data_IF_669743155713
#
_entry.id   IF_669743155713
#
_cell.length_a   1.000
_cell.length_b   1.000
_cell.length_c   1.000
_cell.angle_alpha   90.00
_cell.angle_beta   90.00
_cell.angle_gamma   90.00
#
_symmetry.space_group_name_H-M   'P 1'
#
loop_
_entity.id
_entity.type
_entity.pdbx_description
1 polymer ?
#
# COMPACT_ATOMS: atom_id res chain seq x y z
N UNK A 1 -1.41 -47.91 -13.21
CA UNK A 1 -1.88 -47.16 -12.24
C UNK A 1 -0.62 -46.32 -11.60
N UNK A 2 -0.06 -45.29 -12.40
CA UNK A 2 1.36 -44.55 -11.99
C UNK A 2 1.01 -43.17 -11.72
N UNK A 3 -0.19 -42.51 -12.28
CA UNK A 3 -0.73 -41.08 -12.51
C UNK A 3 -1.34 -40.49 -11.40
N UNK A 4 -1.60 -41.14 -10.38
CA UNK A 4 -2.47 -40.57 -9.32
C UNK A 4 -0.79 -40.04 -8.16
N UNK A 5 0.51 -40.41 -8.35
CA UNK A 5 1.34 -40.04 -7.33
C UNK A 5 2.19 -39.04 -7.67
N UNK A 6 1.86 -38.41 -9.12
CA UNK A 6 2.62 -37.12 -9.44
C UNK A 6 2.00 -35.72 -9.11
N UNK A 7 0.86 -35.83 -9.30
CA UNK A 7 -0.31 -34.74 -9.23
C UNK A 7 -0.64 -34.36 -7.69
N UNK A 8 -0.47 -35.04 -6.70
CA UNK A 8 -0.45 -35.26 -5.14
C UNK A 8 0.77 -34.60 -4.56
N UNK A 9 2.08 -34.76 -5.39
CA UNK A 9 3.73 -34.32 -4.99
C UNK A 9 3.69 -32.69 -5.59
N UNK A 10 3.06 -32.70 -6.46
CA UNK A 10 3.26 -31.19 -7.36
C UNK A 10 2.37 -30.43 -6.46
N UNK A 11 1.01 -30.96 -6.02
CA UNK A 11 0.38 -29.71 -5.21
C UNK A 11 1.18 -29.54 -4.12
N UNK A 12 1.70 -30.68 -3.55
CA UNK A 12 2.45 -30.32 -2.19
C UNK A 12 3.82 -29.68 -1.99
N UNK A 13 4.37 -29.91 -3.56
CA UNK A 13 5.48 -28.72 -3.72
C UNK A 13 5.16 -27.33 -4.17
N UNK A 14 3.89 -27.36 -4.67
CA UNK A 14 3.42 -25.88 -5.36
C UNK A 14 2.64 -25.31 -3.62
N UNK A 15 2.15 -25.88 -2.84
CA UNK A 15 1.87 -25.51 -1.37
C UNK A 15 2.62 -24.98 -0.55
N UNK A 16 4.09 -25.67 -0.79
CA UNK A 16 5.45 -25.06 -0.03
C UNK A 16 5.54 -24.27 -0.27
N UNK A 17 5.58 -24.05 -1.67
CA UNK A 17 6.42 -22.59 -2.59
C UNK A 17 5.36 -21.63 -2.22
N UNK A 18 4.11 -21.69 -2.35
CA UNK A 18 3.27 -20.45 -2.09
C UNK A 18 3.14 -19.99 -0.78
N UNK A 19 3.71 -21.03 0.70
CA UNK A 19 3.59 -20.50 1.81
C UNK A 19 5.30 -19.55 2.18
N UNK A 20 6.13 -19.82 0.75
CA UNK A 20 7.32 -18.61 1.79
C UNK A 20 7.25 -17.25 1.62
N UNK A 21 7.61 -16.76 3.12
CA UNK A 21 7.75 -15.74 2.72
C UNK A 21 9.02 -15.09 2.27
N UNK A 22 8.85 -13.57 1.48
CA UNK A 22 10.01 -13.49 0.59
C UNK A 22 10.52 -11.79 1.31
N UNK A 23 11.96 -11.83 1.37
CA UNK A 23 12.31 -10.32 2.03
C UNK A 23 12.13 -8.95 0.64
N UNK A 24 11.65 -8.64 0.53
CA UNK A 24 11.22 -7.47 -0.30
C UNK A 24 12.81 -6.89 -1.08
N UNK A 25 12.85 -6.71 -2.15
CA UNK A 25 14.38 -6.92 -3.11
C UNK A 25 15.01 -5.29 -2.18
N UNK A 26 14.50 -4.11 -2.07
CA UNK A 26 15.29 -2.78 -1.58
C UNK A 26 15.97 -3.32 -0.04
N UNK A 27 14.93 -4.26 0.66
CA UNK A 27 15.84 -4.79 2.16
C UNK A 27 16.84 -5.17 1.84
N UNK A 28 16.95 -6.41 1.21
CA UNK A 28 18.11 -7.22 1.05
C UNK A 28 19.73 -6.57 1.28
N UNK A 29 19.61 -5.26 0.39
CA UNK A 29 20.88 -4.30 0.34
C UNK A 29 20.89 -3.59 2.00
N UNK A 30 20.43 -3.70 3.02
CA UNK A 30 19.87 -2.70 3.94
C UNK A 30 19.93 -3.93 4.79
N UNK A 31 21.55 -4.31 5.73
CA UNK A 31 21.44 -5.84 6.73
C UNK A 31 20.43 -5.33 7.89
N UNK A 32 20.45 -4.42 8.54
CA UNK A 32 19.44 -3.60 9.85
C UNK A 32 18.41 -4.25 9.56
N UNK A 33 17.60 -4.19 8.19
CA UNK A 33 16.34 -4.36 7.84
C UNK A 33 15.68 -5.78 7.75
N UNK A 34 17.08 -6.34 7.22
CA UNK A 34 17.20 -7.94 6.55
C UNK A 34 17.34 -8.66 8.01
N UNK A 35 17.99 -8.24 8.68
CA UNK A 35 18.12 -9.05 9.69
C UNK A 35 17.14 -9.04 10.60
N UNK A 36 16.72 -7.68 10.85
CA UNK A 36 15.02 -7.55 11.12
C UNK A 36 13.73 -8.62 10.59
N UNK A 37 14.09 -7.98 9.67
CA UNK A 37 12.97 -8.85 9.08
C UNK A 37 13.02 -10.56 9.18
N UNK A 38 14.30 -10.85 9.40
CA UNK A 38 13.85 -12.34 9.53
C UNK A 38 13.75 -12.73 10.99
N UNK A 39 14.36 -11.88 11.71
CA UNK A 39 13.61 -12.09 13.52
C UNK A 39 12.18 -12.26 13.84
N UNK A 40 11.65 -11.66 12.52
CA UNK A 40 9.91 -11.42 13.38
C UNK A 40 9.17 -12.87 12.55
N UNK A 41 10.00 -13.28 11.35
CA UNK A 41 9.05 -14.53 11.15
C UNK A 41 8.45 -15.25 12.07
N UNK A 42 8.75 -15.75 12.99
CA UNK A 42 8.23 -16.64 14.20
C UNK A 42 7.20 -16.04 15.36
N UNK A 43 7.14 -14.63 14.89
CA UNK A 43 6.04 -13.50 15.58
C UNK A 43 4.77 -14.16 15.65
N UNK A 44 4.08 -14.33 17.10
CA UNK A 44 3.11 -15.11 16.94
C UNK A 44 1.78 -14.37 17.61
N UNK A 45 2.52 -13.11 17.55
CA UNK A 45 0.93 -11.77 17.65
C UNK A 45 0.20 -11.72 16.46
N UNK A 46 -1.31 -10.83 16.31
CA UNK A 46 -1.46 -10.34 14.94
C UNK A 46 -0.91 -9.51 14.52
N UNK A 47 -0.85 -9.62 12.51
CA UNK A 47 0.02 -8.88 12.25
C UNK A 47 -0.82 -7.37 12.51
N UNK A 48 -1.90 -7.13 13.05
CA UNK A 48 -2.45 -5.55 13.04
C UNK A 48 -1.31 -5.31 14.25
N UNK A 49 -1.81 -5.92 15.08
CA UNK A 49 -0.98 -5.69 16.70
C UNK A 49 0.56 -5.18 16.52
N UNK A 50 1.47 -6.40 15.46
CA UNK A 50 2.32 -6.26 15.07
C UNK A 50 3.11 -4.17 14.31
N UNK A 51 2.51 -4.45 13.28
CA UNK A 51 2.26 -3.68 12.56
C UNK A 51 1.89 -1.99 13.27
N UNK A 52 1.30 -1.75 14.10
CA UNK A 52 0.62 -1.18 14.75
C UNK A 52 1.80 -0.40 15.75
N UNK A 53 2.09 -1.54 16.65
CA UNK A 53 3.19 -0.98 17.67
C UNK A 53 4.45 -0.71 16.82
N UNK A 54 5.06 -1.23 15.92
CA UNK A 54 6.65 -0.45 15.06
C UNK A 54 6.16 1.12 14.47
N UNK A 55 4.35 1.20 14.05
CA UNK A 55 4.18 2.59 13.47
C UNK A 55 3.89 3.63 15.00
N UNK A 56 3.76 3.35 16.06
CA UNK A 56 3.80 3.69 16.86
C UNK A 56 4.74 4.40 17.49
N UNK A 57 5.92 3.29 17.83
CA UNK A 57 7.15 3.71 18.02
C UNK A 57 8.03 4.06 16.98
N UNK A 58 7.70 4.37 15.51
CA UNK A 58 8.40 5.45 14.74
C UNK A 58 7.91 6.78 15.12
N UNK A 59 6.64 6.64 15.63
CA UNK A 59 5.94 8.35 15.56
C UNK A 59 5.99 8.65 17.00
N UNK A 60 6.78 8.01 17.74
CA UNK A 60 7.26 8.33 19.28
C UNK A 60 7.56 10.06 19.76
N UNK A 61 6.94 10.59 20.10
CA UNK A 61 7.11 12.03 20.57
C UNK A 61 6.45 13.04 19.64
N UNK A 62 6.13 12.43 18.72
CA UNK A 62 5.44 13.52 17.89
C UNK A 62 3.99 13.60 18.42
N UNK A 63 3.24 14.67 18.85
CA UNK A 63 2.87 15.93 19.27
C UNK A 63 1.34 16.01 18.92
N UNK A 64 1.27 16.14 17.52
CA UNK A 64 0.73 16.57 16.15
C UNK A 64 -1.47 15.98 17.01
N UNK A 65 -1.88 16.59 16.75
CA UNK A 65 -3.28 16.40 17.54
C UNK A 65 -4.03 15.15 16.32
N UNK A 66 -3.62 15.61 14.83
CA UNK A 66 -3.98 14.41 13.87
C UNK A 66 -3.65 13.40 13.97
N UNK A 67 -2.10 12.87 14.66
CA UNK A 67 -1.95 11.76 14.93
C UNK A 67 -2.25 11.03 15.89
N UNK A 68 -2.50 11.63 17.02
CA UNK A 68 -3.47 11.51 18.03
C UNK A 68 -4.89 11.13 17.41
N UNK A 69 -5.78 12.11 17.41
CA UNK A 69 -6.79 11.79 16.32
C UNK A 69 -7.14 10.18 15.95
N UNK A 70 -5.74 9.61 15.16
CA UNK A 70 -5.59 8.72 14.08
C UNK A 70 -5.20 7.53 14.95
N UNK A 71 -4.54 7.47 16.12
CA UNK A 71 -4.21 6.74 16.96
C UNK A 71 -5.39 6.45 17.51
N UNK A 72 -6.55 7.16 17.93
CA UNK A 72 -7.60 6.50 18.83
C UNK A 72 -8.29 5.75 18.25
N UNK A 73 -8.16 5.72 16.56
CA UNK A 73 -9.10 5.13 15.53
C UNK A 73 -8.84 3.33 15.64
N UNK A 74 -8.04 3.20 16.47
CA UNK A 74 -7.57 1.97 16.91
C UNK A 74 -7.08 1.34 18.25
N UNK A 75 -7.85 -0.18 18.57
CA UNK A 75 -7.65 -0.35 19.75
C UNK A 75 -6.80 -2.10 19.87
N UNK A 76 -5.56 -1.49 19.06
CA UNK A 76 -4.75 -2.86 18.58
C UNK A 76 -4.04 -2.85 20.19
N UNK A 77 -3.91 -4.48 20.72
CA UNK A 77 -2.36 -4.48 21.89
C UNK A 77 -1.39 -3.70 21.70
N UNK A 78 -0.48 -2.94 22.28
CA UNK A 78 0.60 -2.52 21.92
C UNK A 78 1.55 -3.94 22.32
N UNK A 79 2.64 -4.28 21.61
CA UNK A 79 3.26 -5.38 21.65
C UNK A 79 4.64 -4.20 22.06
N UNK A 80 5.61 -4.73 22.74
CA UNK A 80 7.19 -4.25 22.85
C UNK A 80 7.84 -5.54 21.89
N UNK A 81 8.45 -4.27 21.00
CA UNK A 81 8.99 -4.52 19.54
C UNK A 81 10.89 -3.88 19.79
N UNK A 82 11.46 -4.70 20.09
CA UNK A 82 13.47 -4.22 20.11
C UNK A 82 13.91 -4.06 18.90
N UNK A 83 15.15 -3.45 19.18
CA UNK A 83 15.58 -3.04 17.60
C UNK A 83 15.26 -2.65 16.24
N UNK A 84 13.86 -1.99 16.43
CA UNK A 84 13.69 -1.67 14.60
C UNK A 84 14.38 -0.83 14.43
N UNK A 85 14.77 -0.88 12.84
CA UNK A 85 16.01 -0.45 12.60
C UNK A 85 15.42 0.93 12.17
N UNK A 86 16.13 1.93 11.72
CA UNK A 86 15.61 3.07 10.86
C UNK A 86 16.02 2.53 9.64
N UNK A 87 15.08 3.03 8.72
CA UNK A 87 14.90 2.74 7.53
C UNK A 87 14.16 4.11 6.66
N UNK A 88 14.93 4.87 5.96
CA UNK A 88 14.57 5.92 4.73
C UNK A 88 13.62 4.97 3.92
N UNK A 89 13.54 3.87 3.81
CA UNK A 89 12.43 3.52 3.07
C UNK A 89 10.99 3.09 4.09
N UNK A 90 10.45 2.48 3.12
CA UNK A 90 9.00 2.03 3.95
C UNK A 90 9.04 0.53 4.89
N UNK A 91 9.24 0.76 5.89
CA UNK A 91 9.67 -0.13 6.77
C UNK A 91 8.59 -1.11 7.20
N UNK A 92 7.52 -0.33 7.19
CA UNK A 92 5.98 -0.91 7.98
C UNK A 92 5.26 -1.52 6.51
N UNK A 93 5.54 -0.86 5.42
CA UNK A 93 5.27 -1.82 4.28
C UNK A 93 6.09 -3.28 3.88
N UNK A 94 7.50 -2.74 4.05
CA UNK A 94 8.61 -3.94 3.87
C UNK A 94 8.01 -5.13 5.10
N UNK A 95 7.89 -4.46 5.77
CA UNK A 95 7.13 -5.33 7.25
C UNK A 95 6.20 -6.29 6.87
N UNK A 96 4.99 -5.75 6.71
CA UNK A 96 3.44 -6.32 6.22
C UNK A 96 3.67 -7.23 4.87
N UNK A 97 4.57 -6.95 3.85
CA UNK A 97 4.51 -7.55 2.72
C UNK A 97 5.61 -9.04 3.61
N UNK A 98 6.95 -8.97 4.13
CA UNK A 98 7.37 -10.03 4.79
C UNK A 98 6.06 -10.61 5.51
N UNK A 99 5.41 -10.10 6.25
CA UNK A 99 4.85 -10.76 6.85
C UNK A 99 3.40 -11.84 6.10
N UNK A 100 3.26 -11.21 5.10
CA UNK A 100 2.22 -11.96 4.09
C UNK A 100 2.46 -13.15 3.57
N UNK A 101 2.08 -14.49 2.82
CA UNK A 101 2.41 -14.97 2.24
C UNK A 101 2.30 -14.94 0.98
N UNK A 102 3.13 -15.34 0.22
CA UNK A 102 2.97 -15.07 -1.40
C UNK A 102 1.52 -15.39 -1.84
N UNK A 103 1.20 -16.46 -1.30
CA UNK A 103 -0.24 -17.10 -1.50
C UNK A 103 -1.33 -15.88 -1.42
N UNK A 104 -0.91 -15.45 0.07
CA UNK A 104 -2.06 -14.11 0.65
C UNK A 104 -1.86 -12.71 -0.78
N UNK A 105 -0.20 -12.41 -0.90
CA UNK A 105 -0.37 -11.43 -1.81
C UNK A 105 -1.12 -11.83 -3.44
N UNK A 106 -0.87 -12.98 -3.75
CA UNK A 106 -1.71 -13.39 -4.74
C UNK A 106 -3.10 -13.79 -5.01
N UNK A 107 -3.65 -13.90 -3.47
CA UNK A 107 -5.21 -14.05 -3.41
C UNK A 107 -5.75 -12.41 -3.56
N UNK A 108 -4.76 -11.64 -3.12
CA UNK A 108 -5.40 -10.01 -3.07
C UNK A 108 -5.01 -9.47 -4.64
N UNK A 109 -4.19 -10.08 -5.43
CA UNK A 109 -3.75 -9.26 -6.99
C UNK A 109 -2.66 -8.20 -6.29
N UNK A 110 -2.47 -7.75 -5.14
CA UNK A 110 -1.71 -7.18 -4.33
C UNK A 110 -0.26 -7.59 -4.62
N UNK A 111 0.50 -6.55 -5.42
CA UNK A 111 2.04 -6.30 -5.77
C UNK A 111 2.42 -4.80 -5.20
N UNK A 112 3.23 -5.20 -4.14
CA UNK A 112 4.24 -4.18 -3.77
C UNK A 112 4.78 -3.68 -4.76
N UNK A 113 4.98 -2.69 -4.98
CA UNK A 113 6.26 -1.68 -6.22
C UNK A 113 7.53 -1.56 -5.23
N UNK A 114 8.53 -1.85 -5.89
CA UNK A 114 9.92 -1.83 -5.13
C UNK A 114 9.86 -0.05 -4.57
N UNK A 115 10.64 0.35 -3.98
CA UNK A 115 10.55 1.80 -3.27
C UNK A 115 11.20 2.24 -5.18
N UNK A 116 12.62 1.69 -4.88
CA UNK A 116 13.53 2.65 -6.17
C UNK A 116 12.26 2.86 -7.31
N UNK A 117 11.71 1.75 -7.75
CA UNK A 117 11.25 1.63 -8.73
C UNK A 117 9.76 3.18 -8.79
N UNK A 118 9.04 2.90 -7.28
CA UNK A 118 8.45 3.98 -6.95
C UNK A 118 9.08 5.37 -6.69
N UNK A 119 10.06 5.65 -6.56
CA UNK A 119 10.60 6.93 -6.48
C UNK A 119 11.00 7.20 -7.84
N UNK A 120 11.61 6.25 -8.61
CA UNK A 120 11.82 7.13 -10.05
C UNK A 120 10.84 7.45 -11.03
N UNK A 121 9.61 6.31 -10.67
CA UNK A 121 7.60 7.13 -11.29
C UNK A 121 7.94 8.45 -10.79
N UNK A 122 8.15 9.11 -9.54
CA UNK A 122 7.59 10.17 -9.03
C UNK A 122 8.66 11.58 -9.14
N UNK A 123 10.20 11.03 -9.17
CA UNK A 123 10.97 12.12 -8.85
C UNK A 123 11.25 13.28 -9.91
N UNK A 124 10.64 13.22 -11.04
CA UNK A 124 10.47 14.72 -12.05
C UNK A 124 9.28 14.92 -11.92
N UNK A 125 8.01 14.72 -11.43
CA UNK A 125 7.00 15.56 -10.73
C UNK A 125 7.13 16.68 -10.24
N UNK A 126 6.40 17.76 -10.60
CA UNK A 126 6.54 18.84 -10.04
C UNK A 126 5.62 19.26 -9.34
N UNK A 127 5.58 19.63 -8.11
CA UNK A 127 3.87 19.95 -7.53
C UNK A 127 4.14 21.64 -7.06
N UNK A 128 2.77 22.48 -7.61
CA UNK A 128 2.70 23.94 -7.10
C UNK A 128 1.80 23.54 -6.18
N UNK A 129 1.33 25.19 -5.52
CA UNK A 129 0.01 25.06 -4.78
C UNK A 129 -0.94 24.46 -4.36
N UNK A 130 -1.21 24.17 -5.91
CA UNK A 130 -2.69 23.55 -6.61
C UNK A 130 -2.98 22.57 -7.22
N UNK A 131 -2.16 22.02 -7.02
CA UNK A 131 -1.96 20.49 -7.86
C UNK A 131 -2.27 19.45 -6.94
N UNK A 132 -2.90 18.15 -7.62
CA UNK A 132 -3.19 17.58 -6.61
C UNK A 132 -2.29 16.09 -7.38
N UNK A 133 -2.34 15.04 -6.21
CA UNK A 133 -1.91 13.91 -6.82
C UNK A 133 -3.10 12.59 -6.01
N UNK A 134 -3.50 12.01 -7.05
CA UNK A 134 -3.83 10.54 -6.73
C UNK A 134 -3.43 9.16 -7.49
N UNK A 135 -3.23 8.73 -5.58
CA UNK A 135 -2.96 6.90 -6.20
C UNK A 135 -4.32 6.12 -5.25
N UNK A 136 -4.95 5.35 -6.58
CA UNK A 136 -5.98 4.58 -6.81
C UNK A 136 -5.97 3.51 -5.55
N UNK A 137 -4.78 2.80 -5.89
CA UNK A 137 -4.71 1.87 -4.78
C UNK A 137 -2.90 1.63 -4.42
N UNK A 138 -2.87 3.09 -3.72
CA UNK A 138 -1.76 3.16 -2.53
C UNK A 138 -0.96 2.03 -1.79
N UNK A 139 -1.66 1.78 -1.42
CA UNK A 139 -1.10 -0.04 -0.40
C UNK A 139 -0.43 1.42 1.01
N UNK A 140 0.97 0.51 1.15
CA UNK A 140 1.20 1.56 1.83
C UNK A 140 1.85 3.29 2.06
N UNK A 141 1.88 3.63 0.61
CA UNK A 141 1.93 4.98 -0.02
C UNK A 141 3.38 4.99 -0.67
N UNK A 142 3.94 4.64 -1.46
CA UNK A 142 5.11 4.13 -1.74
C UNK A 142 4.99 5.11 -2.78
N UNK A 143 4.03 5.61 -3.63
CA UNK A 143 3.84 6.61 -4.33
C UNK A 143 4.03 7.76 -4.02
N UNK A 144 3.30 8.01 -3.19
CA UNK A 144 2.74 8.89 -2.62
C UNK A 144 3.61 9.64 -1.71
N UNK A 145 4.31 8.63 -1.02
CA UNK A 145 5.77 9.14 0.10
C UNK A 145 6.43 9.75 -0.75
N UNK A 146 7.10 8.71 -1.95
CA UNK A 146 8.25 9.41 -2.73
C UNK A 146 8.07 10.22 -3.72
N UNK A 147 7.11 10.97 -4.06
CA UNK A 147 6.53 12.23 -4.81
C UNK A 147 6.99 13.51 -3.45
N UNK A 148 7.25 14.62 -3.98
CA UNK A 148 7.23 15.89 -3.49
C UNK A 148 5.93 16.80 -3.47
N UNK A 149 5.07 16.22 -3.57
CA UNK A 149 3.58 16.41 -3.51
C UNK A 149 3.51 17.20 -1.58
N UNK A 150 3.24 18.26 -1.83
CA UNK A 150 2.81 18.49 -0.27
C UNK A 150 1.74 18.03 0.19
N UNK A 151 1.49 17.68 1.81
CA UNK A 151 0.67 16.69 2.66
C UNK A 151 -0.55 16.99 2.11
N UNK A 152 -1.36 18.20 2.23
CA UNK A 152 -2.61 18.35 1.71
C UNK A 152 -2.96 18.80 -0.11
N UNK A 153 -1.64 17.91 -0.51
CA UNK A 153 -1.91 17.83 -1.65
C UNK A 153 -1.90 16.09 -2.43
N UNK A 154 -1.78 15.42 -0.96
CA UNK A 154 -2.24 13.85 -1.34
C UNK A 154 -3.22 13.35 -1.12
N UNK A 155 -3.97 12.54 -2.27
CA UNK A 155 -4.63 11.90 -1.85
C UNK A 155 -4.39 10.05 -2.62
N UNK A 156 -5.02 9.09 -1.19
CA UNK A 156 -4.83 7.53 -1.80
C UNK A 156 -5.69 6.55 -1.47
N UNK A 157 -6.34 5.43 -2.17
CA UNK A 157 -7.24 5.14 -1.94
C UNK A 157 -6.80 3.44 -1.90
N UNK A 158 -7.29 2.70 -0.78
CA UNK A 158 -6.84 1.04 -0.95
C UNK A 158 -8.03 0.51 -0.11
N UNK A 159 -8.46 -0.61 -0.32
CA UNK A 159 -9.68 -1.29 0.60
C UNK A 159 -8.95 -2.12 1.25
N UNK A 160 -7.55 -2.15 1.35
CA UNK A 160 -6.90 -3.35 2.49
C UNK A 160 -6.65 -2.27 3.86
N UNK A 161 -7.47 -2.25 5.23
CA UNK A 161 -7.44 -1.63 6.38
C UNK A 161 -5.71 -1.59 6.75
N UNK A 162 -4.97 -2.50 6.98
CA UNK A 162 -3.79 -2.67 7.85
C UNK A 162 -3.12 -1.40 6.48
N UNK A 163 -3.31 -1.95 4.87
CA UNK A 163 -2.35 -0.99 4.04
C UNK A 163 -2.72 0.54 4.71
N UNK A 164 -3.54 0.57 4.50
CA UNK A 164 -4.40 1.97 5.04
C UNK A 164 -3.69 2.51 6.38
N UNK A 165 -3.84 1.97 7.47
CA UNK A 165 -2.73 2.33 9.05
C UNK A 165 -1.75 2.38 8.24
N UNK A 166 -1.41 1.32 8.10
CA UNK A 166 0.42 1.63 6.93
C UNK A 166 0.91 3.15 6.66
N UNK A 167 0.07 3.47 5.74
CA UNK A 167 -0.25 4.37 4.85
C UNK A 167 -0.53 6.12 5.51
N UNK A 168 -0.99 5.80 6.47
CA UNK A 168 -0.86 6.64 7.28
C UNK A 168 -0.26 6.95 8.34
N UNK A 169 0.33 5.88 8.69
CA UNK A 169 1.85 5.77 9.60
C UNK A 169 2.68 6.77 8.96
N UNK A 170 3.01 6.36 7.48
CA UNK A 170 3.78 6.94 6.48
C UNK A 170 3.93 8.45 6.54
N UNK A 171 2.66 8.81 6.04
CA UNK A 171 2.46 10.14 6.25
C UNK A 171 2.66 11.07 7.31
N UNK A 172 2.36 10.35 8.72
CA UNK A 172 3.00 11.01 9.82
C UNK A 172 4.30 11.16 10.13
N UNK A 173 5.05 10.47 9.52
CA UNK A 173 6.41 9.91 9.82
C UNK A 173 7.20 10.93 8.60
N UNK A 174 6.35 11.35 7.19
CA UNK A 174 6.99 11.96 6.18
C UNK A 174 6.53 13.89 6.95
N UNK A 175 5.36 13.64 6.99
CA UNK A 175 4.82 14.72 7.46
C UNK A 175 4.40 15.31 8.92
N UNK A 176 5.16 15.20 9.87
CA UNK A 176 4.63 15.46 11.80
C UNK A 176 3.97 16.49 11.69
N UNK A 177 3.94 17.17 11.17
CA UNK A 177 3.17 18.94 11.40
C UNK A 177 1.95 18.91 10.44
N UNK A 178 1.76 17.48 9.63
CA UNK A 178 0.42 17.67 8.72
C UNK A 178 -0.98 17.49 9.12
N UNK A 179 -1.69 18.16 7.99
CA UNK A 179 -3.05 17.92 8.79
C UNK A 179 -3.62 16.26 8.68
N UNK A 180 -5.06 16.10 8.82
CA UNK A 180 -5.39 14.45 8.77
C UNK A 180 -4.94 13.98 7.57
N UNK A 181 -4.52 12.86 7.07
CA UNK A 181 -4.37 12.76 5.77
C UNK A 181 -5.88 12.22 4.94
N UNK A 182 -5.78 12.97 3.47
CA UNK A 182 -6.54 11.80 2.54
C UNK A 182 -6.41 10.80 2.15
N UNK A 183 -6.16 10.09 2.97
CA UNK A 183 -6.11 8.65 2.59
C UNK A 183 -7.43 7.72 2.90
N UNK A 184 -8.16 7.37 2.25
CA UNK A 184 -9.28 6.29 2.61
C UNK A 184 -9.02 4.52 2.48
N UNK A 185 -9.86 4.13 3.54
CA UNK A 185 -10.43 3.21 3.29
C UNK A 185 -11.72 2.60 2.93
N UNK A 186 -11.39 2.61 1.22
CA UNK A 186 -12.51 2.05 0.69
C UNK A 186 -12.11 1.42 -0.55
N UNK A 187 -13.04 0.75 -1.51
CA UNK A 187 -12.89 0.16 -2.72
C UNK A 187 -12.89 1.77 -3.53
N UNK A 188 -11.80 1.58 -4.88
CA UNK A 188 -11.94 3.02 -5.49
C UNK A 188 -13.13 3.29 -6.24
N UNK A 189 -14.12 2.32 -6.82
CA UNK A 189 -15.18 2.89 -7.55
C UNK A 189 -15.96 3.06 -6.68
N UNK A 190 -16.14 2.59 -5.54
CA UNK A 190 -17.08 2.94 -4.52
C UNK A 190 -16.65 4.73 -4.61
N UNK A 191 -15.34 4.97 -4.20
CA UNK A 191 -15.31 6.07 -3.85
C UNK A 191 -15.36 7.05 -5.15
N UNK A 192 -14.49 6.63 -6.46
CA UNK A 192 -14.93 7.41 -7.38
C UNK A 192 -16.76 7.85 -7.38
N UNK A 193 -17.84 6.95 -7.62
CA UNK A 193 -18.95 7.17 -7.37
C UNK A 193 -19.72 8.96 -6.47
N UNK A 194 -18.77 8.54 -5.17
CA UNK A 194 -19.18 9.94 -4.04
C UNK A 194 -17.99 11.13 -4.38
N UNK A 195 -17.19 11.21 -5.30
CA UNK A 195 -16.09 11.64 -5.57
C UNK A 195 -15.36 12.20 -6.84
N UNK A 196 -16.40 11.85 -7.53
CA UNK A 196 -16.35 11.92 -9.37
C UNK A 196 -16.11 13.78 -9.44
N UNK A 197 -15.82 14.63 -8.60
CA UNK A 197 -16.21 16.21 -8.97
C UNK A 197 -14.66 16.41 -8.87
N UNK A 198 -13.93 15.76 -7.91
CA UNK A 198 -12.22 15.83 -7.58
C UNK A 198 -12.26 15.72 -9.32
N UNK A 199 -11.02 16.76 -9.29
CA UNK A 199 -10.05 16.47 -10.67
C UNK A 199 -8.75 16.55 -10.11
N UNK A 200 -7.29 15.66 -10.46
CA UNK A 200 -6.29 15.51 -10.24
C UNK A 200 -5.51 15.79 -11.45
N UNK A 201 -4.31 16.44 -11.15
CA UNK A 201 -3.11 16.69 -12.15
C UNK A 201 -2.22 15.63 -12.21
N UNK A 202 -2.18 14.47 -11.26
CA UNK A 202 -1.72 13.66 -11.44
C UNK A 202 -2.05 12.42 -10.73
N UNK A 203 -2.11 11.23 -11.49
CA UNK A 203 -3.00 10.20 -11.35
C UNK A 203 -1.77 8.59 -11.45
N UNK A 204 -0.81 7.93 -10.43
CA UNK A 204 -0.25 7.52 -10.18
C UNK A 204 -0.68 5.92 -9.24
N UNK A 205 0.22 5.08 -9.68
CA UNK A 205 0.17 3.79 -8.97
C UNK A 205 0.16 2.29 -9.60
N UNK A 206 -0.27 1.10 -9.00
CA UNK A 206 0.20 0.40 -9.21
C UNK A 206 -0.90 -0.53 -9.14
N UNK A 207 -2.05 -0.21 -10.05
CA UNK A 207 -3.22 -1.04 -9.69
C UNK A 207 -3.46 -2.92 -9.63
N UNK A 208 -4.75 -3.68 -9.07
CA UNK A 208 -3.98 -5.05 -8.23
C UNK A 208 -4.63 -5.55 -9.92
N UNK A 209 -3.67 -6.58 -10.51
CA UNK A 209 -3.97 -7.12 -11.39
C UNK A 209 -4.72 -8.56 -11.22
N UNK A 210 -5.94 -8.86 -12.19
CA UNK A 210 -6.87 -9.94 -11.79
C UNK A 210 -7.62 -9.92 -11.00
N UNK A 211 -8.00 -8.97 -10.27
CA UNK A 211 -9.22 -9.02 -8.95
C UNK A 211 -10.20 -8.72 -9.33
N UNK A 212 -11.26 -9.13 -8.19
CA UNK A 212 -12.40 -9.54 -8.27
C UNK A 212 -13.05 -8.10 -7.88
N UNK A 213 -13.66 -7.59 -8.69
CA UNK A 213 -13.90 -6.12 -8.48
C UNK A 213 -15.41 -6.15 -8.65
N UNK A 214 -15.93 -5.19 -7.69
CA UNK A 214 -17.59 -4.92 -7.55
C UNK A 214 -18.05 -3.59 -8.14
N UNK A 215 -18.25 -4.13 -9.65
CA UNK A 215 -18.46 -3.06 -10.61
C UNK A 215 -20.59 -2.94 -10.94
N UNK A 216 -20.94 -3.43 -9.65
CA UNK A 216 -22.40 -3.45 -9.69
C UNK A 216 -23.07 -1.95 -9.83
N UNK A 217 -22.54 -1.03 -9.52
CA UNK A 217 -22.91 0.21 -10.10
C UNK A 217 -21.91 1.04 -11.08
N UNK A 218 -20.92 0.50 -11.65
CA UNK A 218 -20.40 0.98 -12.41
C UNK A 218 -20.25 0.31 -14.33
N UNK A 219 -20.41 1.52 -14.88
CA UNK A 219 -20.74 0.80 -16.35
C UNK A 219 -19.61 1.37 -16.95
N UNK A 220 -18.71 0.48 -17.52
CA UNK A 220 -17.25 0.64 -18.64
C UNK A 220 -18.08 0.95 -20.05
N UNK A 221 -17.45 2.05 -20.51
CA UNK A 221 -18.33 1.95 -21.88
C UNK A 221 -17.07 1.68 -22.93
N UNK A 222 -15.27 1.24 -22.57
CA UNK A 222 -14.59 1.16 -23.26
C UNK A 222 -13.77 -0.31 -22.82
N UNK A 223 -14.10 -0.45 -21.45
CA UNK A 223 -13.05 -1.84 -21.39
C UNK A 223 -13.81 -2.94 -21.54
N UNK A 224 -13.33 -4.19 -22.00
CA UNK A 224 -14.08 -4.85 -22.80
C UNK A 224 -13.02 -6.48 -22.68
N UNK A 225 -11.96 -5.99 -22.22
CA UNK A 225 -11.60 -7.36 -21.26
C UNK A 225 -11.47 -7.95 -20.11
N UNK A 226 -12.43 -6.86 -18.79
CA UNK A 226 -12.73 -7.67 -17.99
C UNK A 226 -11.58 -7.71 -16.54
N UNK A 227 -10.19 -7.08 -17.26
CA UNK A 227 -9.11 -6.99 -16.52
C UNK A 227 -9.12 -5.96 -15.43
N UNK A 228 -8.76 -5.93 -14.27
CA UNK A 228 -9.32 -4.85 -13.22
C UNK A 228 -8.48 -3.72 -13.37
N UNK A 229 -6.97 -3.93 -13.76
CA UNK A 229 -6.41 -2.34 -13.86
C UNK A 229 -7.37 -1.80 -15.16
N UNK A 230 -7.64 -2.74 -16.32
CA UNK A 230 -8.12 -1.57 -17.35
C UNK A 230 -9.03 -0.71 -16.63
N UNK A 231 -10.26 -0.78 -15.72
CA UNK A 231 -11.13 -0.29 -15.17
C UNK A 231 -10.38 0.86 -14.45
N UNK A 232 -9.41 0.77 -13.37
CA UNK A 232 -8.81 1.84 -13.12
C UNK A 232 -7.72 3.05 -13.68
N UNK A 233 -7.67 2.52 -15.15
CA UNK A 233 -6.98 3.21 -16.09
C UNK A 233 -8.52 4.15 -16.49
N UNK A 234 -9.60 3.60 -16.95
CA UNK A 234 -10.72 4.07 -17.22
C UNK A 234 -11.04 5.36 -16.40
N UNK A 235 -11.75 5.01 -15.78
CA UNK A 235 -12.04 5.95 -14.28
C UNK A 235 -10.99 6.49 -13.92
N UNK A 236 -9.86 6.37 -13.33
CA UNK A 236 -8.98 6.94 -13.58
C UNK A 236 -8.57 8.58 -14.11
N UNK A 237 -9.19 8.09 -15.04
CA UNK A 237 -8.47 8.98 -16.65
C UNK A 237 -9.70 10.14 -16.32
N UNK A 238 -10.98 10.02 -15.80
CA UNK A 238 -12.49 10.96 -15.92
C UNK A 238 -11.84 11.53 -14.83
N UNK A 239 -11.25 11.25 -13.54
CA UNK A 239 -10.29 12.28 -12.09
C UNK A 239 -9.67 12.94 -13.05
N UNK A 240 -8.80 13.08 -13.99
CA UNK A 240 -7.81 13.77 -14.52
C UNK A 240 -8.12 15.17 -14.98
N UNK A 241 -7.69 16.46 -15.06
CA UNK A 241 -7.88 17.86 -15.37
C UNK A 241 -7.14 17.53 -17.17
N UNK A 242 -7.48 18.50 -17.48
CA UNK A 242 -7.26 18.24 -19.27
C UNK A 242 -5.63 18.12 -19.48
N UNK A 243 -4.48 19.03 -18.52
CA UNK A 243 -3.10 18.51 -19.01
C UNK A 243 -2.64 17.73 -17.71
N UNK A 244 -3.93 16.78 -17.33
CA UNK A 244 -2.92 15.53 -15.98
C UNK A 244 -2.40 14.71 -16.73
N UNK A 245 -1.32 13.74 -15.68
CA UNK A 245 -0.64 12.40 -16.20
C UNK A 245 -1.17 11.72 -15.45
N UNK A 246 -1.33 10.19 -16.14
CA UNK A 246 -1.13 9.11 -15.50
C UNK A 246 0.15 8.49 -15.57
N UNK A 247 0.66 7.73 -14.98
CA UNK A 247 1.37 6.90 -14.99
C UNK A 247 1.24 5.48 -14.16
#
# INVERSE_FOLDING_TARGET
MIVKNTTIQNKTKQNKLNNKHTIPSHCISNPEVNDFLKSIINYKESKESFLFSIGCELVRGNTNPHLKQFLSEYSFPIVKIENIPYDEFDLLGSTYQYLNSKRENLERGSFYTDYKIAKDFVNDLDFNENQLILDPACGSGSFLFNSNAPSNQIFGIDNDPIAIMIAKFNYFIKFPNGNYPNIFCDDFFNWYLKNKHLMFDYLIGNPPYGANLNLKNISSSHVISGESFSYFIEFGFTLLKDVGIMR
#
